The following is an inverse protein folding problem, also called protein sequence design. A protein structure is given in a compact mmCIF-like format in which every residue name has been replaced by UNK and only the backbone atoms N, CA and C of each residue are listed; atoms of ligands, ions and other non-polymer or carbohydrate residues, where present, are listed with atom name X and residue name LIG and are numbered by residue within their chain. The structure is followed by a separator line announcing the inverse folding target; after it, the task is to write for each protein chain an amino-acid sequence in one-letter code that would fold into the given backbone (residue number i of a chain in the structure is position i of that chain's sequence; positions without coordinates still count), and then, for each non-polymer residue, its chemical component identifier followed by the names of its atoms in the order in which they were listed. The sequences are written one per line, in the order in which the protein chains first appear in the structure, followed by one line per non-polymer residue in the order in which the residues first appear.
data_IF_494187637710
#
_entry.id   IF_494187637710
#
_cell.length_a   1.000
_cell.length_b   1.000
_cell.length_c   1.000
_cell.angle_alpha   90.00
_cell.angle_beta   90.00
_cell.angle_gamma   90.00
#
_symmetry.space_group_name_H-M   'P 1'
#
loop_
_entity.id
_entity.type
_entity.pdbx_description
1 polymer ?
2 non-polymer ?
3 water ?
#
# COMPACT_ATOMS: atom_id res chain seq x y z
N UNK A 11 -5.31 -13.40 18.97
CA UNK A 11 -6.42 -14.14 19.56
C UNK A 11 -6.82 -13.53 20.90
N UNK A 12 -6.39 -12.30 21.15
CA UNK A 12 -6.70 -11.59 22.38
C UNK A 12 -7.28 -10.22 22.04
N UNK A 13 -8.09 -9.70 22.97
CA UNK A 13 -8.71 -8.40 22.79
C UNK A 13 -8.64 -7.64 24.11
N UNK A 14 -9.00 -6.36 24.05
CA UNK A 14 -8.89 -5.50 25.22
C UNK A 14 -7.47 -5.19 25.64
N UNK A 15 -6.51 -5.32 24.72
CA UNK A 15 -5.11 -5.06 25.00
C UNK A 15 -4.50 -4.35 23.80
N UNK A 16 -3.59 -3.41 24.07
CA UNK A 16 -2.84 -2.72 23.04
C UNK A 16 -1.35 -3.04 23.20
N UNK A 17 -0.72 -3.49 22.12
CA UNK A 17 0.70 -3.79 22.11
C UNK A 17 1.37 -2.81 21.15
N UNK A 18 2.07 -1.83 21.70
CA UNK A 18 2.76 -0.80 20.92
C UNK A 18 4.23 -0.83 21.30
N UNK A 19 5.09 -1.08 20.32
CA UNK A 19 6.52 -1.09 20.57
C UNK A 19 6.96 -2.15 21.55
N UNK A 20 6.39 -3.36 21.44
CA UNK A 20 6.75 -4.47 22.29
C UNK A 20 6.11 -4.48 23.67
N UNK A 21 5.55 -3.36 24.11
CA UNK A 21 4.96 -3.26 25.44
C UNK A 21 3.45 -3.43 25.35
N UNK A 22 2.90 -4.24 26.25
CA UNK A 22 1.48 -4.54 26.27
C UNK A 22 0.79 -3.73 27.36
N UNK A 23 -0.31 -3.09 27.01
CA UNK A 23 -1.10 -2.27 27.93
C UNK A 23 -2.53 -2.78 27.94
N UNK A 24 -3.02 -3.10 29.14
CA UNK A 24 -4.45 -3.35 29.30
C UNK A 24 -5.23 -2.09 28.96
N UNK A 25 -6.27 -2.25 28.14
CA UNK A 25 -6.97 -1.08 27.65
C UNK A 25 -8.44 -1.40 27.40
N UNK A 26 -9.26 -0.36 27.44
CA UNK A 26 -10.65 -0.40 27.02
C UNK A 26 -10.85 0.72 26.01
N UNK A 27 -12.06 0.78 25.44
CA UNK A 27 -12.36 1.83 24.47
C UNK A 27 -12.32 3.20 25.14
N UNK A 28 -12.70 3.27 26.42
CA UNK A 28 -12.72 4.55 27.12
C UNK A 28 -11.33 5.12 27.35
N UNK A 29 -10.29 4.29 27.34
CA UNK A 29 -8.92 4.78 27.45
C UNK A 29 -8.43 5.51 26.20
N UNK A 30 -9.29 5.74 25.22
CA UNK A 30 -8.88 6.32 23.93
C UNK A 30 -9.72 7.55 23.64
N UNK A 31 -9.03 8.65 23.32
CA UNK A 31 -9.69 9.91 22.99
C UNK A 31 -9.83 10.05 21.47
N UNK A 32 -11.04 10.36 21.03
CA UNK A 32 -11.31 10.47 19.60
C UNK A 32 -10.84 11.83 19.09
N UNK A 33 -9.89 11.83 18.16
CA UNK A 33 -9.32 13.04 17.61
C UNK A 33 -9.85 13.37 16.22
N UNK A 34 -10.90 12.70 15.77
CA UNK A 34 -11.53 12.99 14.49
C UNK A 34 -11.45 11.83 13.54
N UNK A 35 -12.24 11.95 12.46
CA UNK A 35 -12.31 10.94 11.42
C UNK A 35 -11.22 11.15 10.38
N UNK A 36 -10.70 10.06 9.85
CA UNK A 36 -9.66 10.13 8.83
C UNK A 36 -10.21 9.78 7.45
N UNK A 42 -17.30 1.57 6.43
CA UNK A 42 -16.20 1.55 7.37
C UNK A 42 -15.77 2.93 7.84
N UNK A 43 -15.54 3.05 9.15
CA UNK A 43 -15.20 4.32 9.77
C UNK A 43 -13.83 4.22 10.42
N UNK A 44 -12.95 5.16 10.08
CA UNK A 44 -11.59 5.20 10.64
C UNK A 44 -11.46 6.46 11.47
N UNK A 45 -10.90 6.33 12.67
CA UNK A 45 -10.70 7.44 13.58
C UNK A 45 -9.22 7.61 13.90
N UNK A 46 -8.78 8.85 14.01
CA UNK A 46 -7.52 9.16 14.67
C UNK A 46 -7.78 9.24 16.16
N UNK A 47 -7.01 8.51 16.96
CA UNK A 47 -7.29 8.42 18.38
C UNK A 47 -6.00 8.38 19.18
N UNK A 48 -6.08 8.86 20.41
CA UNK A 48 -4.92 8.97 21.30
C UNK A 48 -5.14 8.07 22.51
N UNK A 49 -4.20 7.16 22.74
CA UNK A 49 -4.23 6.29 23.91
C UNK A 49 -3.80 7.11 25.12
N UNK A 50 -4.74 7.33 26.05
CA UNK A 50 -4.48 8.24 27.16
C UNK A 50 -3.37 7.75 28.08
N UNK A 51 -3.16 6.43 28.15
CA UNK A 51 -2.17 5.91 29.08
C UNK A 51 -0.74 6.29 28.69
N UNK A 52 -0.48 6.48 27.39
CA UNK A 52 0.87 6.73 26.92
C UNK A 52 1.03 7.95 26.04
N UNK A 53 -0.05 8.50 25.48
CA UNK A 53 0.04 9.55 24.49
C UNK A 53 0.18 9.07 23.06
N UNK A 54 0.24 7.76 22.84
CA UNK A 54 0.36 7.22 21.49
C UNK A 54 -0.87 7.60 20.67
N UNK A 55 -0.63 8.10 19.46
CA UNK A 55 -1.68 8.43 18.51
C UNK A 55 -1.77 7.31 17.49
N UNK A 56 -2.96 6.74 17.34
CA UNK A 56 -3.18 5.53 16.54
C UNK A 56 -4.39 5.75 15.65
N UNK A 57 -4.51 4.87 14.65
CA UNK A 57 -5.69 4.81 13.80
C UNK A 57 -6.57 3.66 14.28
N UNK A 58 -7.88 3.90 14.31
CA UNK A 58 -8.82 2.94 14.87
C UNK A 58 -9.99 2.79 13.91
N UNK A 59 -10.21 1.57 13.42
CA UNK A 59 -11.36 1.25 12.60
C UNK A 59 -12.51 0.82 13.49
N UNK A 60 -13.69 1.35 13.25
CA UNK A 60 -14.89 0.99 14.01
C UNK A 60 -15.79 0.18 13.09
N UNK A 61 -15.83 -1.13 13.32
CA UNK A 61 -16.73 -2.02 12.60
C UNK A 61 -18.02 -2.14 13.40
N UNK A 62 -19.07 -1.49 12.93
CA UNK A 62 -20.34 -1.53 13.64
C UNK A 62 -21.00 -2.88 13.43
N UNK A 63 -21.55 -3.43 14.52
CA UNK A 63 -22.21 -4.74 14.44
C UNK A 63 -23.40 -4.70 13.49
N UNK A 64 -24.08 -3.57 13.40
CA UNK A 64 -25.20 -3.39 12.49
C UNK A 64 -24.76 -2.88 11.12
N UNK A 65 -23.47 -2.88 10.84
CA UNK A 65 -22.96 -2.36 9.59
C UNK A 65 -23.22 -3.29 8.42
N UNK A 66 -22.75 -2.86 7.26
CA UNK A 66 -22.91 -3.64 6.04
C UNK A 66 -22.17 -4.96 6.15
N UNK A 67 -22.85 -6.04 5.76
CA UNK A 67 -22.22 -7.37 5.82
C UNK A 67 -21.05 -7.46 4.85
N UNK A 68 -21.17 -6.81 3.69
CA UNK A 68 -20.08 -6.85 2.71
C UNK A 68 -18.86 -6.09 3.21
N UNK A 69 -19.07 -4.89 3.75
CA UNK A 69 -17.96 -4.10 4.29
C UNK A 69 -17.34 -4.80 5.50
N UNK A 70 -18.18 -5.28 6.41
CA UNK A 70 -17.66 -5.97 7.59
C UNK A 70 -16.91 -7.23 7.21
N UNK A 71 -17.30 -7.89 6.12
CA UNK A 71 -16.57 -9.06 5.64
C UNK A 71 -15.17 -8.67 5.18
N UNK A 72 -15.06 -7.59 4.40
CA UNK A 72 -13.76 -7.13 3.94
C UNK A 72 -12.92 -6.60 5.10
N UNK A 73 -13.56 -6.05 6.14
CA UNK A 73 -12.82 -5.58 7.30
C UNK A 73 -12.25 -6.76 8.08
N UNK A 74 -13.06 -7.80 8.29
CA UNK A 74 -12.59 -8.99 8.98
C UNK A 74 -11.53 -9.72 8.15
N UNK A 75 -11.63 -9.66 6.82
CA UNK A 75 -10.64 -10.32 5.98
C UNK A 75 -9.31 -9.58 6.00
N UNK A 76 -9.37 -8.24 5.95
CA UNK A 76 -8.14 -7.46 6.04
C UNK A 76 -7.48 -7.63 7.40
N UNK A 77 -8.28 -7.71 8.46
CA UNK A 77 -7.71 -7.89 9.80
C UNK A 77 -7.06 -9.26 9.95
N UNK A 78 -7.67 -10.29 9.36
CA UNK A 78 -7.13 -11.64 9.47
C UNK A 78 -5.72 -11.71 8.89
N UNK A 79 -5.52 -11.09 7.73
CA UNK A 79 -4.20 -11.06 7.11
C UNK A 79 -3.24 -10.22 7.95
N UNK A 80 -3.71 -9.06 8.41
CA UNK A 80 -2.85 -8.15 9.18
C UNK A 80 -2.35 -8.82 10.45
N UNK A 81 -3.23 -9.55 11.13
CA UNK A 81 -2.82 -10.25 12.35
C UNK A 81 -1.76 -11.30 12.06
N UNK A 82 -1.82 -11.93 10.89
CA UNK A 82 -0.81 -12.91 10.52
C UNK A 82 0.52 -12.27 10.15
N UNK A 83 0.52 -10.98 9.83
CA UNK A 83 1.69 -10.31 9.26
C UNK A 83 2.50 -9.55 10.29
N UNK A 84 2.49 -9.99 11.54
CA UNK A 84 3.18 -9.25 12.59
C UNK A 84 4.70 -9.24 12.40
N UNK A 85 5.25 -10.28 11.77
CA UNK A 85 6.69 -10.37 11.55
C UNK A 85 7.13 -9.75 10.23
N UNK A 86 6.23 -9.05 9.53
CA UNK A 86 6.59 -8.35 8.30
C UNK A 86 6.66 -6.86 8.57
N UNK A 87 7.83 -6.23 8.42
CA UNK A 87 7.95 -4.79 8.71
C UNK A 87 7.41 -3.89 7.61
N UNK A 88 6.96 -4.45 6.49
CA UNK A 88 6.47 -3.64 5.37
C UNK A 88 4.95 -3.72 5.24
N UNK A 89 4.25 -4.21 6.27
CA UNK A 89 2.80 -4.24 6.31
C UNK A 89 2.34 -3.46 7.53
N UNK A 90 1.32 -2.62 7.34
CA UNK A 90 0.79 -1.84 8.46
C UNK A 90 0.33 -2.78 9.56
N UNK A 91 0.69 -2.45 10.80
CA UNK A 91 0.56 -3.38 11.92
C UNK A 91 -0.68 -3.07 12.75
N UNK A 92 -1.16 -4.10 13.43
CA UNK A 92 -2.30 -4.00 14.34
C UNK A 92 -1.81 -4.08 15.78
N UNK A 93 -2.22 -3.12 16.60
CA UNK A 93 -1.85 -3.11 18.01
C UNK A 93 -2.76 -4.00 18.86
N UNK A 94 -4.01 -4.14 18.46
CA UNK A 94 -4.97 -4.88 19.26
C UNK A 94 -6.37 -4.49 18.86
N UNK A 95 -7.34 -5.14 19.51
CA UNK A 95 -8.75 -4.94 19.19
C UNK A 95 -9.54 -4.72 20.47
N UNK A 96 -10.75 -4.18 20.29
CA UNK A 96 -11.69 -3.99 21.38
C UNK A 96 -13.05 -4.47 20.90
N UNK A 97 -13.59 -5.51 21.53
CA UNK A 97 -14.88 -6.07 21.17
C UNK A 97 -15.89 -5.67 22.24
N UNK A 98 -16.88 -4.90 21.82
CA UNK A 98 -18.00 -4.53 22.67
C UNK A 98 -19.26 -5.20 22.16
N UNK A 99 -20.37 -4.99 22.89
CA UNK A 99 -21.64 -5.58 22.49
C UNK A 99 -22.12 -5.05 21.14
N UNK A 100 -21.67 -3.86 20.73
CA UNK A 100 -22.18 -3.23 19.52
C UNK A 100 -21.14 -2.91 18.47
N UNK A 101 -19.85 -2.98 18.78
CA UNK A 101 -18.83 -2.61 17.82
C UNK A 101 -17.60 -3.50 17.99
N UNK A 102 -16.72 -3.45 16.99
CA UNK A 102 -15.36 -3.97 17.10
C UNK A 102 -14.42 -2.84 16.67
N UNK A 103 -13.48 -2.51 17.54
CA UNK A 103 -12.51 -1.44 17.29
C UNK A 103 -11.16 -2.06 17.00
N UNK A 104 -10.60 -1.77 15.82
CA UNK A 104 -9.32 -2.32 15.38
C UNK A 104 -8.28 -1.22 15.45
N UNK A 105 -7.29 -1.41 16.32
CA UNK A 105 -6.23 -0.41 16.51
C UNK A 105 -5.09 -0.73 15.56
N UNK A 106 -4.83 0.18 14.63
CA UNK A 106 -3.74 0.08 13.67
C UNK A 106 -2.72 1.18 13.93
N UNK A 107 -1.49 0.93 13.52
CA UNK A 107 -0.48 1.98 13.61
C UNK A 107 -0.84 3.10 12.64
N UNK A 108 -0.65 4.34 13.10
CA UNK A 108 -0.98 5.50 12.30
C UNK A 108 0.18 5.83 11.38
N UNK A 109 -0.12 5.99 10.09
CA UNK A 109 0.85 6.44 9.10
C UNK A 109 0.55 7.89 8.72
N UNK A 110 1.54 8.51 8.07
CA UNK A 110 1.39 9.91 7.71
C UNK A 110 0.37 10.12 6.60
N UNK A 111 0.52 9.39 5.50
CA UNK A 111 -0.33 9.58 4.33
C UNK A 111 -0.15 8.39 3.40
N UNK A 112 -0.96 8.37 2.34
CA UNK A 112 -0.78 7.42 1.26
C UNK A 112 -0.11 8.09 0.07
N UNK A 113 0.40 7.28 -0.84
CA UNK A 113 1.15 7.80 -1.98
C UNK A 113 0.27 8.59 -2.93
N UNK A 114 -1.04 8.34 -2.95
CA UNK A 114 -1.92 9.12 -3.81
C UNK A 114 -2.08 10.54 -3.28
N UNK A 115 -2.38 10.69 -1.99
CA UNK A 115 -2.42 12.01 -1.39
C UNK A 115 -1.06 12.68 -1.43
N UNK A 116 0.02 11.89 -1.36
CA UNK A 116 1.35 12.47 -1.46
C UNK A 116 1.60 13.03 -2.85
N UNK A 117 1.03 12.38 -3.88
CA UNK A 117 1.20 12.88 -5.24
C UNK A 117 0.45 14.19 -5.45
N UNK A 118 -0.79 14.26 -4.96
CA UNK A 118 -1.58 15.47 -5.16
C UNK A 118 -1.02 16.65 -4.37
N UNK A 119 -0.59 16.40 -3.13
CA UNK A 119 0.05 17.46 -2.35
C UNK A 119 1.36 17.89 -3.00
N UNK A 120 2.09 16.94 -3.58
CA UNK A 120 3.34 17.28 -4.24
C UNK A 120 3.10 18.10 -5.49
N UNK A 121 2.00 17.81 -6.21
CA UNK A 121 1.69 18.42 -7.50
C UNK A 121 2.82 18.25 -8.50
N UNK A 122 3.58 17.16 -8.36
CA UNK A 122 4.67 16.87 -9.26
C UNK A 122 5.28 15.51 -9.00
N UNK A 123 6.31 15.17 -9.78
CA UNK A 123 6.96 13.86 -9.63
C UNK A 123 7.56 13.67 -8.25
N UNK A 124 7.50 12.42 -7.79
CA UNK A 124 8.17 12.00 -6.55
C UNK A 124 9.55 11.48 -6.93
N UNK A 125 10.61 11.90 -6.23
CA UNK A 125 11.97 11.54 -6.65
C UNK A 125 12.17 10.04 -6.74
N UNK A 126 13.11 9.64 -7.61
CA UNK A 126 13.39 8.21 -7.80
C UNK A 126 13.93 7.57 -6.52
N UNK A 127 14.76 8.30 -5.78
CA UNK A 127 15.34 7.73 -4.56
C UNK A 127 14.28 7.40 -3.52
N UNK A 128 13.17 8.12 -3.51
CA UNK A 128 12.06 7.77 -2.64
C UNK A 128 11.29 6.60 -3.22
N UNK A 129 11.13 6.56 -4.54
CA UNK A 129 10.41 5.46 -5.17
C UNK A 129 11.21 4.15 -5.12
N UNK A 130 12.53 4.23 -4.95
CA UNK A 130 13.30 3.01 -4.79
C UNK A 130 13.05 2.35 -3.45
N UNK A 131 13.07 3.13 -2.38
CA UNK A 131 12.71 2.61 -1.06
C UNK A 131 11.28 2.12 -1.05
N UNK A 132 10.40 2.80 -1.77
CA UNK A 132 9.00 2.36 -1.87
C UNK A 132 8.90 1.03 -2.60
N UNK A 133 9.66 0.88 -3.70
CA UNK A 133 9.62 -0.37 -4.46
C UNK A 133 10.15 -1.52 -3.64
N UNK A 134 11.19 -1.28 -2.83
CA UNK A 134 11.75 -2.34 -2.00
C UNK A 134 10.72 -2.82 -0.97
N UNK A 135 10.08 -1.87 -0.30
CA UNK A 135 9.15 -2.23 0.77
C UNK A 135 7.91 -2.92 0.22
N UNK A 136 7.34 -2.42 -0.88
CA UNK A 136 6.08 -2.97 -1.38
C UNK A 136 6.30 -4.33 -2.03
N UNK A 137 7.42 -4.50 -2.74
CA UNK A 137 7.71 -5.81 -3.34
C UNK A 137 7.92 -6.85 -2.24
N UNK A 138 8.67 -6.49 -1.19
CA UNK A 138 8.88 -7.43 -0.10
C UNK A 138 7.59 -7.69 0.68
N UNK A 139 6.69 -6.71 0.72
CA UNK A 139 5.40 -6.91 1.35
C UNK A 139 4.55 -7.91 0.56
N UNK A 140 4.52 -7.74 -0.77
CA UNK A 140 3.74 -8.65 -1.61
C UNK A 140 4.39 -10.03 -1.67
N UNK A 141 5.71 -10.09 -1.66
CA UNK A 141 6.41 -11.37 -1.64
C UNK A 141 6.17 -12.10 -0.33
N UNK A 142 6.15 -11.37 0.78
CA UNK A 142 5.83 -11.99 2.07
C UNK A 142 4.40 -12.53 2.07
N UNK A 143 3.47 -11.76 1.52
CA UNK A 143 2.08 -12.18 1.50
C UNK A 143 1.91 -13.48 0.72
N UNK A 144 2.56 -13.58 -0.45
CA UNK A 144 2.40 -14.76 -1.29
C UNK A 144 3.11 -15.97 -0.69
N UNK A 145 4.33 -15.79 -0.19
CA UNK A 145 5.12 -16.94 0.24
C UNK A 145 4.69 -17.44 1.62
N UNK A 146 4.38 -16.53 2.54
CA UNK A 146 4.06 -16.94 3.90
C UNK A 146 2.61 -17.32 4.10
N UNK A 147 1.68 -16.71 3.35
CA UNK A 147 0.26 -16.95 3.56
C UNK A 147 -0.50 -17.31 2.29
N UNK A 148 0.17 -17.43 1.15
CA UNK A 148 -0.54 -17.71 -0.09
C UNK A 148 -1.53 -16.64 -0.48
N UNK A 149 -1.24 -15.38 -0.16
CA UNK A 149 -2.18 -14.28 -0.34
C UNK A 149 -1.75 -13.45 -1.54
N UNK A 150 -2.69 -13.16 -2.44
CA UNK A 150 -2.49 -12.20 -3.52
C UNK A 150 -3.30 -10.96 -3.20
N UNK A 151 -2.67 -9.78 -3.31
CA UNK A 151 -3.29 -8.53 -2.89
C UNK A 151 -4.47 -8.17 -3.77
N UNK A 152 -4.27 -8.20 -5.09
CA UNK A 152 -5.26 -7.98 -6.15
C UNK A 152 -5.65 -6.51 -6.33
N UNK A 153 -5.14 -5.59 -5.53
CA UNK A 153 -5.55 -4.19 -5.65
C UNK A 153 -4.39 -3.26 -5.27
N UNK A 154 -3.25 -3.47 -5.91
CA UNK A 154 -2.09 -2.61 -5.68
C UNK A 154 -2.29 -1.30 -6.43
N UNK A 155 -2.11 -0.19 -5.74
CA UNK A 155 -2.32 1.15 -6.27
C UNK A 155 -1.74 2.15 -5.28
N UNK A 156 -1.51 3.41 -5.71
CA UNK A 156 -0.86 4.37 -4.82
C UNK A 156 -1.58 4.62 -3.50
N UNK A 157 -2.92 4.48 -3.47
CA UNK A 157 -3.65 4.73 -2.24
C UNK A 157 -3.44 3.64 -1.20
N UNK A 158 -2.82 2.52 -1.56
CA UNK A 158 -2.54 1.44 -0.62
C UNK A 158 -1.08 1.42 -0.18
N UNK A 159 -0.29 2.42 -0.58
CA UNK A 159 1.10 2.55 -0.16
C UNK A 159 1.17 3.67 0.87
N UNK A 160 1.49 3.31 2.11
CA UNK A 160 1.52 4.28 3.20
C UNK A 160 2.96 4.68 3.52
N UNK A 161 3.12 5.93 3.94
CA UNK A 161 4.38 6.49 4.38
C UNK A 161 4.14 7.32 5.63
N UNK A 162 5.14 7.38 6.51
CA UNK A 162 5.02 8.15 7.75
C UNK A 162 6.21 9.10 7.89
N UNK A 163 6.21 9.86 8.99
CA UNK A 163 7.30 10.79 9.27
C UNK A 163 8.59 10.08 9.66
N UNK A 164 8.51 8.83 10.10
CA UNK A 164 9.71 8.08 10.48
C UNK A 164 10.45 7.50 9.28
N UNK A 165 9.94 7.69 8.07
CA UNK A 165 10.57 7.14 6.89
C UNK A 165 10.09 5.76 6.50
N UNK A 166 9.12 5.20 7.20
CA UNK A 166 8.61 3.87 6.89
C UNK A 166 7.66 3.92 5.71
N UNK A 167 7.67 2.86 4.92
CA UNK A 167 6.76 2.66 3.80
C UNK A 167 6.14 1.27 3.94
N UNK A 168 4.81 1.21 3.98
CA UNK A 168 4.12 -0.03 4.26
C UNK A 168 2.89 -0.16 3.37
N UNK A 169 2.56 -1.42 3.09
CA UNK A 169 1.34 -1.76 2.36
C UNK A 169 0.19 -1.86 3.36
N UNK A 170 -0.99 -1.41 2.95
CA UNK A 170 -2.08 -1.37 3.93
C UNK A 170 -3.21 -2.34 3.63
N UNK A 171 -4.33 -2.17 4.31
CA UNK A 171 -5.34 -3.22 4.46
C UNK A 171 -5.84 -3.80 3.14
N UNK A 172 -6.08 -5.11 3.21
CA UNK A 172 -6.25 -6.06 2.12
C UNK A 172 -7.67 -6.61 2.14
N UNK A 173 -8.64 -5.80 1.69
CA UNK A 173 -10.02 -6.24 1.74
C UNK A 173 -10.31 -7.35 0.76
N UNK A 174 -9.56 -7.38 -0.34
CA UNK A 174 -9.74 -8.32 -1.44
C UNK A 174 -8.61 -9.34 -1.50
N UNK A 175 -7.79 -9.42 -0.46
CA UNK A 175 -6.70 -10.39 -0.43
C UNK A 175 -7.22 -11.81 -0.57
N UNK A 176 -6.62 -12.56 -1.49
CA UNK A 176 -7.00 -13.95 -1.71
C UNK A 176 -5.83 -14.90 -1.51
N UNK A 189 -10.83 -5.02 -7.55
CA UNK A 189 -9.66 -4.42 -8.16
C UNK A 189 -9.97 -3.15 -8.93
N UNK A 190 -9.09 -2.16 -8.82
CA UNK A 190 -9.29 -0.89 -9.51
C UNK A 190 -9.00 -1.06 -11.00
N UNK A 191 -9.91 -0.55 -11.83
CA UNK A 191 -9.81 -0.78 -13.27
C UNK A 191 -8.56 -0.15 -13.86
N UNK A 192 -8.14 1.01 -13.34
CA UNK A 192 -7.03 1.74 -13.91
C UNK A 192 -5.71 1.00 -13.79
N UNK A 193 -5.59 0.06 -12.86
CA UNK A 193 -4.34 -0.64 -12.60
C UNK A 193 -4.43 -2.13 -12.91
N UNK A 194 -5.45 -2.55 -13.66
CA UNK A 194 -5.63 -3.96 -13.96
C UNK A 194 -4.62 -4.42 -15.01
N UNK A 195 -4.03 -5.59 -14.77
CA UNK A 195 -3.12 -6.18 -15.73
C UNK A 195 -3.89 -6.62 -16.98
N UNK A 196 -3.23 -6.68 -18.14
CA UNK A 196 -3.91 -7.14 -19.35
C UNK A 196 -4.55 -8.52 -19.22
N UNK A 197 -3.93 -9.43 -18.47
CA UNK A 197 -4.49 -10.77 -18.31
C UNK A 197 -5.69 -10.79 -17.37
N UNK A 198 -5.88 -9.74 -16.57
CA UNK A 198 -7.12 -9.61 -15.81
C UNK A 198 -8.24 -9.01 -16.64
N UNK A 199 -7.90 -8.25 -17.69
CA UNK A 199 -8.90 -7.71 -18.58
C UNK A 199 -9.35 -8.76 -19.58
N UNK A 200 -8.39 -9.43 -20.24
CA UNK A 200 -8.65 -10.48 -21.22
C UNK A 200 -8.00 -11.76 -20.72
N UNK A 201 -8.67 -12.52 -19.85
CA UNK A 201 -8.05 -13.70 -19.24
C UNK A 201 -7.82 -14.80 -20.27
N UNK A 202 -6.58 -15.29 -20.38
CA UNK A 202 -6.35 -16.46 -21.26
C UNK A 202 -7.14 -17.68 -20.85
N UNK A 203 -7.20 -17.97 -19.55
CA UNK A 203 -7.98 -19.08 -19.00
C UNK A 203 -7.64 -20.41 -19.67
N UNK A 210 -0.25 -15.67 -11.31
CA UNK A 210 -1.37 -14.84 -10.84
C UNK A 210 -0.86 -13.65 -10.04
N UNK A 211 0.19 -13.86 -9.25
CA UNK A 211 0.82 -12.74 -8.54
C UNK A 211 1.32 -11.70 -9.51
N UNK A 212 1.66 -12.12 -10.74
CA UNK A 212 2.24 -11.22 -11.73
C UNK A 212 1.27 -10.11 -12.14
N UNK A 213 -0.03 -10.26 -11.90
CA UNK A 213 -0.96 -9.17 -12.15
C UNK A 213 -0.74 -8.01 -11.19
N UNK A 214 -0.32 -8.30 -9.96
CA UNK A 214 0.02 -7.24 -9.03
C UNK A 214 1.34 -6.58 -9.39
N UNK A 215 2.23 -7.32 -10.07
CA UNK A 215 3.46 -6.74 -10.58
C UNK A 215 3.14 -5.67 -11.62
N UNK A 216 2.08 -5.87 -12.40
CA UNK A 216 1.67 -4.87 -13.38
C UNK A 216 1.14 -3.62 -12.70
N UNK A 217 0.26 -3.79 -11.70
CA UNK A 217 -0.29 -2.64 -11.01
C UNK A 217 0.81 -1.82 -10.35
N UNK A 218 1.82 -2.48 -9.79
CA UNK A 218 2.93 -1.75 -9.20
C UNK A 218 3.70 -0.96 -10.24
N UNK A 219 3.90 -1.56 -11.43
CA UNK A 219 4.56 -0.83 -12.51
C UNK A 219 3.79 0.40 -12.92
N UNK A 220 2.46 0.30 -12.98
CA UNK A 220 1.65 1.46 -13.33
C UNK A 220 1.74 2.53 -12.25
N UNK A 221 1.72 2.10 -10.98
CA UNK A 221 1.82 3.06 -9.88
C UNK A 221 3.16 3.78 -9.89
N UNK A 222 4.24 3.06 -10.19
CA UNK A 222 5.56 3.67 -10.23
C UNK A 222 5.67 4.71 -11.34
N UNK A 223 5.10 4.42 -12.51
CA UNK A 223 5.13 5.39 -13.59
C UNK A 223 4.30 6.62 -13.23
N UNK A 224 3.15 6.42 -12.60
CA UNK A 224 2.30 7.53 -12.20
C UNK A 224 3.00 8.40 -11.17
N UNK A 225 3.64 7.78 -10.17
CA UNK A 225 4.29 8.55 -9.12
C UNK A 225 5.57 9.21 -9.62
N UNK A 226 6.26 8.58 -10.58
CA UNK A 226 7.52 9.13 -11.08
C UNK A 226 7.29 10.28 -12.06
N UNK A 227 6.16 10.29 -12.76
CA UNK A 227 5.86 11.36 -13.70
C UNK A 227 4.88 12.39 -13.14
N UNK A 228 4.17 12.06 -12.07
CA UNK A 228 3.10 12.91 -11.58
C UNK A 228 1.82 12.83 -12.39
N UNK A 229 1.76 11.93 -13.37
CA UNK A 229 0.61 11.80 -14.27
C UNK A 229 0.25 10.33 -14.40
N UNK A 230 -1.04 10.03 -14.31
CA UNK A 230 -1.50 8.69 -14.61
C UNK A 230 -1.20 8.36 -16.07
N UNK A 231 -0.64 7.19 -16.37
CA UNK A 231 -0.12 6.97 -17.74
C UNK A 231 -1.18 6.96 -18.82
N UNK A 232 -2.37 6.41 -18.55
CA UNK A 232 -3.43 6.35 -19.55
C UNK A 232 -4.31 7.58 -19.35
N UNK A 233 -4.02 8.63 -20.13
CA UNK A 233 -4.60 9.94 -19.91
C UNK A 233 -5.89 10.13 -20.71
N UNK A 234 -6.69 11.10 -20.26
CA UNK A 234 -7.89 11.54 -20.97
C UNK A 234 -8.90 10.42 -21.15
N UNK A 235 -9.03 9.56 -20.14
CA UNK A 235 -10.00 8.48 -20.16
C UNK A 235 -11.22 8.90 -19.34
N UNK A 236 -12.39 8.84 -19.97
CA UNK A 236 -13.63 9.26 -19.33
C UNK A 236 -14.39 8.11 -18.67
N UNK A 237 -14.12 6.87 -19.08
CA UNK A 237 -14.80 5.70 -18.54
C UNK A 237 -13.78 4.66 -18.12
N UNK A 238 -14.22 3.72 -17.27
CA UNK A 238 -13.36 2.61 -16.89
C UNK A 238 -13.03 1.74 -18.08
N UNK A 239 -14.00 1.51 -18.96
CA UNK A 239 -13.76 0.66 -20.12
C UNK A 239 -12.74 1.29 -21.06
N UNK A 240 -12.76 2.62 -21.19
CA UNK A 240 -11.79 3.29 -22.04
C UNK A 240 -10.37 3.09 -21.51
N UNK A 241 -10.21 3.06 -20.18
CA UNK A 241 -8.91 2.72 -19.61
C UNK A 241 -8.49 1.32 -20.04
N UNK A 242 -9.43 0.37 -19.96
CA UNK A 242 -9.11 -1.01 -20.27
C UNK A 242 -8.66 -1.19 -21.72
N UNK A 243 -9.30 -0.47 -22.64
CA UNK A 243 -8.92 -0.56 -24.04
C UNK A 243 -7.51 -0.03 -24.25
N UNK A 244 -7.10 0.97 -23.47
CA UNK A 244 -5.76 1.50 -23.62
C UNK A 244 -4.72 0.53 -23.07
N UNK A 245 -5.05 -0.23 -22.03
CA UNK A 245 -4.10 -1.20 -21.49
C UNK A 245 -3.82 -2.29 -22.52
N UNK A 246 -4.84 -2.67 -23.31
CA UNK A 246 -4.71 -3.74 -24.28
C UNK A 246 -4.21 -3.24 -25.63
N UNK A 247 -4.73 -2.11 -26.11
CA UNK A 247 -4.42 -1.63 -27.46
C UNK A 247 -3.12 -0.85 -27.56
N UNK A 248 -2.63 -0.28 -26.46
CA UNK A 248 -1.45 0.57 -26.51
C UNK A 248 -0.26 -0.15 -25.88
N UNK A 249 0.94 0.30 -26.28
CA UNK A 249 2.17 -0.23 -25.75
C UNK A 249 2.29 0.09 -24.26
N UNK A 250 3.13 -0.65 -23.53
CA UNK A 250 3.30 -0.37 -22.10
C UNK A 250 3.76 1.05 -21.87
N UNK A 251 3.16 1.75 -20.91
CA UNK A 251 3.54 3.16 -20.64
C UNK A 251 4.78 3.27 -19.75
N UNK A 252 5.94 3.15 -20.38
CA UNK A 252 7.19 3.07 -19.67
C UNK A 252 7.63 4.46 -19.18
N UNK A 253 8.79 4.50 -18.52
CA UNK A 253 9.32 5.74 -17.98
C UNK A 253 9.90 6.61 -19.10
N UNK A 254 9.66 7.92 -19.04
CA UNK A 254 10.29 8.81 -20.03
C UNK A 254 11.80 8.81 -19.89
N UNK A 255 12.48 8.95 -21.02
CA UNK A 255 13.92 8.94 -21.05
C UNK A 255 14.59 10.29 -20.88
N UNK A 256 13.86 11.32 -20.45
CA UNK A 256 14.40 12.66 -20.35
C UNK A 256 14.19 13.28 -18.97
N UNK A 257 13.87 12.48 -17.95
CA UNK A 257 13.75 12.97 -16.58
C UNK A 257 14.93 12.58 -15.71
N UNK A 258 16.01 12.07 -16.30
CA UNK A 258 17.15 11.66 -15.50
C UNK A 258 16.95 10.37 -14.74
N UNK A 259 15.93 9.58 -15.10
CA UNK A 259 15.73 8.29 -14.46
C UNK A 259 16.90 7.36 -14.76
N UNK A 260 17.35 6.64 -13.73
CA UNK A 260 18.48 5.73 -13.90
C UNK A 260 18.09 4.56 -14.80
N UNK A 261 19.10 3.96 -15.43
CA UNK A 261 18.85 2.81 -16.27
C UNK A 261 18.24 1.64 -15.51
N UNK A 262 18.56 1.51 -14.23
CA UNK A 262 18.00 0.42 -13.45
C UNK A 262 16.52 0.64 -13.17
N UNK A 263 16.14 1.89 -12.88
CA UNK A 263 14.73 2.21 -12.64
C UNK A 263 13.89 1.98 -13.89
N UNK A 264 14.38 2.45 -15.04
CA UNK A 264 13.65 2.23 -16.29
C UNK A 264 13.57 0.75 -16.62
N UNK A 265 14.64 0.00 -16.31
CA UNK A 265 14.62 -1.44 -16.55
C UNK A 265 13.62 -2.14 -15.64
N UNK A 266 13.54 -1.72 -14.38
CA UNK A 266 12.59 -2.34 -13.46
C UNK A 266 11.15 -2.08 -13.89
N UNK A 267 10.85 -0.85 -14.29
CA UNK A 267 9.50 -0.52 -14.74
C UNK A 267 9.15 -1.30 -16.00
N UNK A 268 10.08 -1.38 -16.94
CA UNK A 268 9.80 -2.09 -18.19
C UNK A 268 9.53 -3.57 -17.94
N UNK A 269 10.22 -4.17 -16.98
CA UNK A 269 9.97 -5.57 -16.66
C UNK A 269 8.60 -5.74 -16.00
N UNK A 270 8.23 -4.82 -15.09
CA UNK A 270 6.90 -4.88 -14.48
C UNK A 270 5.81 -4.73 -15.52
N UNK A 271 6.03 -3.88 -16.53
CA UNK A 271 5.03 -3.57 -17.54
C UNK A 271 5.16 -4.46 -18.77
N UNK A 272 5.61 -5.70 -18.60
CA UNK A 272 5.58 -6.66 -19.70
C UNK A 272 4.15 -7.14 -19.88
N UNK A 273 3.56 -6.87 -21.04
CA UNK A 273 2.14 -7.12 -21.23
C UNK A 273 1.82 -8.61 -21.18
N UNK A 274 2.65 -9.44 -21.81
CA UNK A 274 2.47 -10.88 -21.72
C UNK A 274 2.83 -11.35 -20.32
N UNK A 275 1.83 -11.79 -19.57
CA UNK A 275 2.07 -12.18 -18.17
C UNK A 275 2.95 -13.41 -18.06
N UNK A 276 2.94 -14.28 -19.08
CA UNK A 276 3.79 -15.46 -19.04
C UNK A 276 5.27 -15.11 -19.02
N UNK A 277 5.64 -13.91 -19.46
CA UNK A 277 7.02 -13.44 -19.42
C UNK A 277 7.25 -12.38 -18.35
N UNK A 278 6.21 -11.93 -17.66
CA UNK A 278 6.41 -10.96 -16.59
C UNK A 278 7.10 -11.63 -15.41
N UNK A 279 8.11 -11.00 -14.82
CA UNK A 279 8.85 -11.63 -13.73
C UNK A 279 8.00 -11.81 -12.49
N UNK A 280 8.24 -12.91 -11.79
CA UNK A 280 7.63 -13.12 -10.48
C UNK A 280 8.41 -12.32 -9.43
N UNK A 281 7.98 -12.40 -8.16
CA UNK A 281 8.60 -11.59 -7.13
C UNK A 281 10.04 -12.02 -6.87
N UNK A 282 10.32 -13.31 -6.98
CA UNK A 282 11.67 -13.80 -6.71
C UNK A 282 12.68 -13.25 -7.70
N UNK A 283 12.24 -12.98 -8.95
CA UNK A 283 13.15 -12.40 -9.94
C UNK A 283 13.25 -10.90 -9.80
N UNK A 284 12.16 -10.25 -9.38
CA UNK A 284 12.21 -8.80 -9.15
C UNK A 284 13.11 -8.46 -7.97
N UNK A 285 13.10 -9.28 -6.93
CA UNK A 285 13.92 -9.02 -5.75
C UNK A 285 15.41 -9.11 -6.06
N UNK A 286 15.79 -9.75 -7.16
CA UNK A 286 17.18 -9.79 -7.59
C UNK A 286 17.53 -8.65 -8.54
N UNK A 287 16.56 -7.81 -8.89
CA UNK A 287 16.82 -6.73 -9.84
C UNK A 287 17.78 -5.71 -9.24
N UNK A 288 18.64 -5.16 -10.11
CA UNK A 288 19.64 -4.21 -9.63
C UNK A 288 18.99 -2.96 -9.05
N UNK A 289 17.77 -2.63 -9.46
CA UNK A 289 17.06 -1.50 -8.86
C UNK A 289 16.71 -1.81 -7.40
N UNK A 290 16.24 -3.03 -7.13
CA UNK A 290 15.96 -3.43 -5.75
C UNK A 290 17.25 -3.49 -4.94
N UNK A 291 18.31 -4.06 -5.53
CA UNK A 291 19.55 -4.25 -4.80
C UNK A 291 20.22 -2.93 -4.43
N UNK A 292 20.04 -1.89 -5.26
CA UNK A 292 20.66 -0.60 -4.95
C UNK A 292 20.02 0.03 -3.73
N UNK A 293 18.69 0.06 -3.68
CA UNK A 293 17.97 0.73 -2.61
C UNK A 293 17.71 -0.17 -1.41
N UNK A 294 18.16 -1.43 -1.45
CA UNK A 294 18.20 -2.23 -0.23
C UNK A 294 19.28 -1.71 0.71
N UNK A 295 20.42 -1.31 0.16
CA UNK A 295 21.58 -0.91 0.93
C UNK A 295 21.85 0.59 0.92
N UNK A 296 21.25 1.34 0.01
CA UNK A 296 21.52 2.77 -0.09
C UNK A 296 20.78 3.53 1.00
N UNK A 297 21.51 4.37 1.73
CA UNK A 297 20.91 5.23 2.74
C UNK A 297 20.11 6.33 2.06
N UNK A 298 18.79 6.30 2.23
CA UNK A 298 17.90 7.33 1.71
C UNK A 298 17.09 7.86 2.87
N UNK A 299 17.22 9.15 3.17
CA UNK A 299 16.49 9.77 4.28
C UNK A 299 15.08 10.08 3.81
N UNK A 300 14.24 9.06 3.85
CA UNK A 300 12.83 9.24 3.49
C UNK A 300 12.13 10.11 4.52
N UNK A 301 12.55 10.02 5.78
CA UNK A 301 11.92 10.80 6.84
C UNK A 301 12.07 12.30 6.60
N UNK A 302 13.29 12.75 6.33
CA UNK A 302 13.52 14.18 6.13
C UNK A 302 12.82 14.70 4.89
N UNK A 303 12.86 13.94 3.79
CA UNK A 303 12.17 14.35 2.58
C UNK A 303 10.66 14.39 2.81
N UNK A 304 10.13 13.45 3.59
CA UNK A 304 8.70 13.40 3.83
C UNK A 304 8.22 14.62 4.62
N UNK A 305 8.95 15.01 5.66
CA UNK A 305 8.55 16.15 6.47
C UNK A 305 8.68 17.45 5.70
N UNK A 306 9.65 17.55 4.78
CA UNK A 306 9.77 18.77 3.98
C UNK A 306 8.63 18.90 2.99
N UNK A 307 8.12 17.79 2.47
CA UNK A 307 7.01 17.84 1.52
C UNK A 307 5.72 18.23 2.24
N UNK A 308 5.44 17.61 3.37
CA UNK A 308 4.21 17.90 4.11
C UNK A 308 4.21 19.32 4.65
N UNK A 309 5.39 19.86 4.98
CA UNK A 309 5.45 21.25 5.43
C UNK A 309 5.01 22.22 4.33
N UNK A 310 5.12 21.80 3.08
CA UNK A 310 4.67 22.62 1.96
C UNK A 310 3.25 22.16 1.60
N UNK A 311 2.33 22.52 2.49
CA UNK A 311 0.96 22.02 2.46
C UNK A 311 0.25 22.21 1.13
#
# INVERSE_FOLDING_TARGET
MGHHHHHHSAKQTGYLTIGGQRYQAEINDLENLGEMGSGTCGQVWKMRFRKTGHVIAVKQMRRSGNKEENKRILMDLDVVLKSHDCPYIVQCFGTFITNTDVFIAMELMGTCAEKLKKRMQGPIPERILGKMTVAIVKALYYLKEKHGVIHRDVKPSNILLDERGQIKLCDFGISGRLVDSKAKTRSAGCAAYMAPERIDPPDPTKPDYDIRADVWSLGISLVELATGQFPYKNCKTDFEVLTKVLQEEPPLLPGHMGFSGDFQSFVKDCLTKDHRKRPKYNKLLEHSFIKRYETLEVDVASWFKDVMAKTESPRTSG
#
